data_IF_484959965899
#
_entry.id   IF_484959965899
#
_cell.length_a   1.000
_cell.length_b   1.000
_cell.length_c   1.000
_cell.angle_alpha   90.00
_cell.angle_beta   90.00
_cell.angle_gamma   90.00
#
_symmetry.space_group_name_H-M   'P 1'
#
loop_
_entity.id
_entity.type
_entity.pdbx_description
1 polymer ?
#
# COMPACT_ATOMS: atom_id res chain seq x y z
N UNK A 1 -7.49 -2.32 -12.80
CA UNK A 1 -7.80 -3.91 -12.59
C UNK A 1 -8.48 -4.04 -14.18
N UNK A 2 -9.57 -3.44 -14.23
CA UNK A 2 -10.26 -3.87 -15.64
C UNK A 2 -9.88 -2.70 -16.47
N UNK A 3 -8.66 -2.74 -17.27
CA UNK A 3 -8.27 -2.03 -18.77
C UNK A 3 -8.28 -2.70 -19.64
N UNK A 4 -8.49 -2.41 -20.62
CA UNK A 4 -8.66 -3.24 -21.83
C UNK A 4 -7.23 -4.25 -22.01
N UNK A 5 -6.33 -3.98 -21.99
CA UNK A 5 -4.94 -4.71 -22.01
C UNK A 5 -5.31 -5.77 -20.85
N UNK A 6 -5.55 -6.03 -20.26
CA UNK A 6 -5.31 -6.99 -19.36
C UNK A 6 -6.29 -7.99 -19.47
N UNK A 7 -7.53 -7.37 -19.87
CA UNK A 7 -8.82 -8.09 -20.47
C UNK A 7 -8.37 -9.03 -21.82
N UNK A 8 -7.77 -7.92 -22.95
CA UNK A 8 -6.56 -8.88 -23.87
C UNK A 8 -5.59 -9.72 -23.05
N UNK A 9 -4.72 -9.77 -22.32
CA UNK A 9 -3.90 -10.83 -22.12
C UNK A 9 -4.74 -11.86 -21.65
N UNK A 10 -5.78 -12.03 -20.52
CA UNK A 10 -6.32 -13.01 -20.33
C UNK A 10 -7.23 -14.23 -21.55
N UNK A 11 -7.93 -12.70 -22.47
CA UNK A 11 -8.03 -13.67 -24.08
C UNK A 11 -7.30 -14.48 -24.38
N UNK A 12 -5.86 -13.97 -24.75
CA UNK A 12 -4.95 -14.80 -25.46
C UNK A 12 -4.55 -15.77 -24.45
N UNK A 13 -4.09 -15.69 -22.99
CA UNK A 13 -3.61 -16.43 -22.42
C UNK A 13 -4.21 -18.03 -21.95
N UNK A 14 -5.47 -17.79 -22.73
CA UNK A 14 -7.14 -18.81 -22.08
C UNK A 14 -6.89 -19.40 -23.50
N UNK A 15 -6.73 -19.07 -24.75
CA UNK A 15 -7.31 -19.13 -26.33
C UNK A 15 -8.62 -18.95 -26.53
N UNK A 16 -8.98 -18.14 -26.08
CA UNK A 16 -10.78 -17.76 -25.89
C UNK A 16 -10.84 -17.61 -27.51
N UNK A 17 -9.79 -16.93 -28.36
CA UNK A 17 -10.25 -16.90 -29.45
C UNK A 17 -11.19 -17.94 -30.20
N UNK A 18 -9.78 -19.58 -29.79
CA UNK A 18 -10.53 -20.66 -30.89
C UNK A 18 -11.49 -20.88 -30.49
N UNK A 19 -11.71 -20.57 -28.92
CA UNK A 19 -13.23 -21.02 -27.98
C UNK A 19 -14.55 -20.46 -28.86
N UNK A 20 -14.30 -18.82 -29.17
CA UNK A 20 -15.46 -18.42 -29.79
C UNK A 20 -15.78 -18.53 -31.36
N UNK A 21 -14.33 -18.82 -32.19
CA UNK A 21 -14.43 -19.09 -33.10
C UNK A 21 -13.87 -20.70 -33.62
N UNK A 22 -14.90 -21.75 -33.62
CA UNK A 22 -14.31 -23.21 -33.72
C UNK A 22 -14.83 -23.50 -34.68
N UNK A 23 -15.02 -22.93 -35.90
CA UNK A 23 -14.93 -23.04 -37.34
C UNK A 23 -14.06 -22.69 -38.03
N UNK A 24 -13.44 -21.63 -37.43
CA UNK A 24 -11.73 -20.94 -38.08
C UNK A 24 -12.52 -19.99 -38.98
N UNK A 25 -13.03 -19.34 -38.67
CA UNK A 25 -13.42 -18.43 -39.82
C UNK A 25 -12.49 -17.64 -39.97
N UNK A 26 -12.20 -17.32 -41.01
CA UNK A 26 -11.40 -16.10 -41.51
C UNK A 26 -11.45 -14.58 -40.60
N UNK A 27 -11.27 -14.20 -39.77
CA UNK A 27 -10.81 -13.31 -38.89
C UNK A 27 -10.10 -11.78 -40.14
N UNK A 28 -10.64 -10.71 -40.40
CA UNK A 28 -9.50 -9.53 -40.62
C UNK A 28 -8.55 -9.16 -40.19
N UNK A 29 -9.31 -8.87 -38.75
CA UNK A 29 -8.35 -8.16 -37.43
C UNK A 29 -8.63 -8.67 -36.29
N UNK A 30 -7.61 -9.17 -35.54
CA UNK A 30 -7.56 -9.49 -34.19
C UNK A 30 -7.98 -8.36 -33.19
N UNK A 31 -8.02 -7.48 -33.36
CA UNK A 31 -7.93 -6.72 -32.52
C UNK A 31 -9.26 -6.11 -32.62
N UNK A 32 -9.99 -5.77 -33.73
CA UNK A 32 -11.10 -5.74 -33.97
C UNK A 32 -12.65 -6.72 -33.45
N UNK A 33 -12.02 -7.68 -33.71
CA UNK A 33 -13.04 -9.15 -33.29
C UNK A 33 -12.66 -8.76 -31.42
N UNK A 34 -11.63 -8.92 -30.89
CA UNK A 34 -11.58 -8.32 -29.19
C UNK A 34 -12.18 -7.05 -28.98
N UNK A 35 -11.93 -6.41 -29.62
CA UNK A 35 -12.78 -5.00 -29.20
C UNK A 35 -14.42 -5.18 -29.17
N UNK A 36 -15.06 -5.84 -30.44
CA UNK A 36 -16.22 -6.14 -30.55
C UNK A 36 -16.78 -6.77 -29.46
N UNK A 37 -15.79 -7.82 -29.14
CA UNK A 37 -16.14 -8.77 -27.73
C UNK A 37 -16.35 -8.15 -26.75
N UNK A 38 -15.08 -7.79 -26.22
CA UNK A 38 -14.94 -6.73 -24.79
C UNK A 38 -15.99 -5.62 -24.86
N UNK A 39 -16.56 -5.01 -25.83
CA UNK A 39 -17.40 -4.09 -26.04
C UNK A 39 -19.06 -4.49 -24.94
N UNK A 40 -19.14 -5.70 -25.27
CA UNK A 40 -20.48 -5.66 -24.73
C UNK A 40 -20.32 -6.35 -23.05
N UNK A 41 -18.83 -6.03 -22.16
CA UNK A 41 -18.99 -6.54 -20.89
C UNK A 41 -19.41 -5.05 -20.25
N UNK A 42 -20.26 -5.51 -19.42
CA UNK A 42 -20.94 -4.40 -18.76
C UNK A 42 -20.86 -4.32 -16.68
N UNK A 43 -20.13 -3.05 -16.52
CA UNK A 43 -19.94 -3.21 -14.83
C UNK A 43 -21.30 -2.64 -14.54
N UNK A 44 -22.15 -3.00 -13.63
CA UNK A 44 -23.29 -2.68 -12.93
C UNK A 44 -23.03 -2.16 -11.58
N UNK A 45 -22.01 -1.02 -11.34
CA UNK A 45 -22.09 -0.22 -10.17
C UNK A 45 -23.17 0.38 -9.20
N UNK A 46 -23.32 0.22 -8.48
CA UNK A 46 -24.66 0.84 -7.42
C UNK A 46 -24.09 1.56 -7.48
N UNK A 47 -24.94 3.29 -8.05
CA UNK A 47 -24.69 4.47 -7.99
C UNK A 47 -25.32 4.61 -6.49
N UNK A 48 -24.85 5.60 -5.37
CA UNK A 48 -24.57 5.85 -4.25
C UNK A 48 -26.38 6.72 -4.37
N UNK A 49 -27.34 6.08 -4.18
CA UNK A 49 -28.25 7.21 -3.81
C UNK A 49 -28.12 8.28 -2.34
N UNK A 50 -28.10 9.96 -2.96
CA UNK A 50 -27.63 10.19 -1.92
C UNK A 50 -28.83 10.66 -0.84
N UNK A 51 -29.76 9.97 -1.08
CA UNK A 51 -30.83 9.91 0.11
C UNK A 51 -31.27 8.90 1.10
N UNK A 52 -30.02 7.68 0.99
CA UNK A 52 -30.47 6.45 1.74
C UNK A 52 -29.82 6.26 2.67
N UNK A 53 -29.92 5.64 3.84
CA UNK A 53 -28.69 5.49 4.75
C UNK A 53 -27.65 5.22 4.34
N UNK A 54 -26.91 5.38 5.09
CA UNK A 54 -25.29 4.86 5.23
C UNK A 54 -25.36 3.31 5.77
N UNK A 55 -24.83 2.87 4.40
CA UNK A 55 -24.79 1.34 4.58
C UNK A 55 -23.94 0.81 5.05
N UNK A 56 -23.90 -0.40 6.26
CA UNK A 56 -22.29 -0.75 7.09
C UNK A 56 -22.05 -1.00 6.40
N UNK A 57 -21.79 -1.89 5.04
CA UNK A 57 -21.14 -2.71 3.79
C UNK A 57 -21.54 -2.33 2.58
N UNK A 58 -20.39 -2.57 1.79
CA UNK A 58 -20.13 -2.26 0.59
C UNK A 58 -21.03 -3.18 -0.59
N UNK A 59 -21.48 -2.77 -1.49
CA UNK A 59 -22.61 -3.35 -2.02
C UNK A 59 -22.28 -4.38 -3.19
N UNK A 60 -22.29 -5.40 -3.83
CA UNK A 60 -21.52 -6.00 -4.44
C UNK A 60 -21.95 -5.35 -6.05
N UNK A 61 -20.44 -5.29 -6.69
CA UNK A 61 -20.32 -5.10 -7.91
C UNK A 61 -20.86 -6.52 -8.85
N UNK A 62 -21.96 -5.99 -9.64
CA UNK A 62 -22.25 -6.89 -10.69
C UNK A 62 -21.34 -6.89 -12.35
N UNK A 63 -20.79 -7.94 -12.67
CA UNK A 63 -20.52 -8.13 -13.83
C UNK A 63 -20.68 -9.01 -14.97
N UNK A 64 -21.28 -8.49 -15.87
CA UNK A 64 -21.96 -9.71 -17.31
C UNK A 64 -21.28 -9.14 -18.12
N UNK A 65 -21.47 -10.15 -19.19
CA UNK A 65 -21.17 -9.74 -20.83
C UNK A 65 -22.13 -11.12 -21.99
N UNK A 66 -22.42 -10.07 -22.89
CA UNK A 66 -23.32 -10.54 -23.54
C UNK A 66 -22.27 -11.04 -25.20
N UNK A 67 -22.71 -12.29 -25.57
CA UNK A 67 -22.30 -12.75 -26.88
C UNK A 67 -22.67 -14.13 -27.30
N UNK A 68 -22.13 -14.69 -28.04
CA UNK A 68 -22.55 -15.99 -29.13
C UNK A 68 -22.46 -17.20 -28.25
N UNK A 69 -21.68 -17.21 -27.29
CA UNK A 69 -21.61 -18.38 -26.91
C UNK A 69 -21.46 -18.43 -25.17
N UNK A 70 -22.70 -18.47 -24.40
CA UNK A 70 -22.57 -18.37 -22.79
C UNK A 70 -21.71 -19.31 -22.17
N UNK A 71 -21.43 -20.16 -22.29
CA UNK A 71 -20.49 -21.25 -22.19
C UNK A 71 -19.16 -20.64 -21.85
N UNK A 72 -18.76 -20.45 -23.40
CA UNK A 72 -17.32 -19.82 -23.38
C UNK A 72 -17.10 -18.33 -22.31
N UNK A 73 -18.23 -17.46 -22.41
CA UNK A 73 -18.34 -16.05 -21.91
C UNK A 73 -18.28 -16.20 -20.42
N UNK A 74 -19.19 -17.46 -20.08
CA UNK A 74 -19.06 -17.26 -18.44
C UNK A 74 -17.64 -17.69 -18.01
N UNK A 75 -16.73 -18.45 -18.62
CA UNK A 75 -15.58 -19.13 -18.24
C UNK A 75 -14.64 -17.99 -18.26
N UNK A 76 -14.57 -17.20 -19.65
CA UNK A 76 -13.90 -15.72 -19.49
C UNK A 76 -14.12 -14.76 -18.72
N UNK A 77 -15.64 -14.92 -18.39
CA UNK A 77 -15.93 -13.99 -16.86
C UNK A 77 -14.85 -14.43 -15.30
N UNK A 78 -14.97 -15.54 -15.27
CA UNK A 78 -14.36 -16.52 -13.72
C UNK A 78 -12.98 -16.45 -14.40
N UNK A 79 -12.30 -16.63 -15.44
CA UNK A 79 -11.17 -16.61 -15.36
C UNK A 79 -10.62 -14.85 -15.55
N UNK A 80 -11.36 -13.69 -15.73
CA UNK A 80 -11.63 -12.73 -15.45
C UNK A 80 -11.18 -12.35 -14.27
N UNK A 81 -12.27 -12.79 -13.59
CA UNK A 81 -12.22 -12.29 -11.80
C UNK A 81 -10.86 -12.75 -11.05
N UNK A 82 -10.35 -14.37 -11.52
CA UNK A 82 -9.58 -15.00 -10.94
C UNK A 82 -8.16 -14.40 -10.50
N UNK A 83 -8.28 -13.78 -12.01
CA UNK A 83 -6.96 -13.24 -12.35
C UNK A 83 -6.60 -12.05 -12.12
N UNK A 84 -7.62 -11.21 -12.07
CA UNK A 84 -7.80 -9.86 -11.76
C UNK A 84 -7.21 -10.11 -9.98
N UNK A 85 -7.86 -10.85 -9.54
CA UNK A 85 -7.64 -11.44 -7.59
C UNK A 85 -6.48 -11.44 -7.51
N UNK A 86 -5.78 -12.27 -8.30
CA UNK A 86 -4.41 -13.35 -7.97
C UNK A 86 -3.60 -12.32 -7.97
N UNK A 87 -3.13 -10.81 -9.87
CA UNK A 87 -2.99 -9.99 -10.06
C UNK A 87 -2.80 -8.68 -9.25
N UNK A 88 -4.01 -8.18 -8.49
CA UNK A 88 -4.20 -7.69 -7.48
C UNK A 88 -3.48 -7.95 -6.00
N UNK A 89 -3.43 -9.33 -5.79
CA UNK A 89 -2.58 -9.69 -4.71
C UNK A 89 -1.17 -9.50 -5.02
N UNK A 90 -0.49 -10.23 -5.83
CA UNK A 90 0.66 -9.78 -6.69
C UNK A 90 1.42 -8.40 -6.65
N UNK A 91 0.61 -7.20 -7.04
CA UNK A 91 1.03 -5.95 -7.11
C UNK A 91 1.08 -5.14 -5.81
N UNK A 92 -0.11 -5.77 -4.73
CA UNK A 92 -0.32 -5.24 -3.37
C UNK A 92 1.41 -6.04 -2.67
N UNK A 93 1.25 -7.02 -2.80
CA UNK A 93 2.51 -7.91 -2.41
C UNK A 93 4.24 -7.34 -2.43
N UNK A 94 4.38 -6.98 -3.81
CA UNK A 94 5.70 -6.17 -4.76
C UNK A 94 5.15 -4.60 -3.85
N UNK A 95 4.08 -3.84 -3.71
CA UNK A 95 4.27 -2.56 -2.81
C UNK A 95 5.12 -3.17 -1.91
N UNK A 96 4.17 -3.92 -0.76
CA UNK A 96 4.79 -4.39 0.69
C UNK A 96 6.04 -4.27 0.47
N UNK A 97 6.68 -5.25 -0.20
CA UNK A 97 8.23 -5.47 -0.26
C UNK A 97 8.79 -4.09 -0.42
N UNK A 98 8.01 -3.12 -1.52
CA UNK A 98 9.44 -2.12 -1.85
C UNK A 98 9.20 -0.97 -0.70
N UNK A 99 8.11 -1.47 0.22
CA UNK A 99 8.02 -0.44 1.69
C UNK A 99 8.63 -1.00 2.08
N UNK A 100 9.31 -2.04 2.15
CA UNK A 100 9.76 -2.35 3.29
C UNK A 100 11.29 -2.16 2.99
N UNK A 101 11.60 -2.21 1.84
CA UNK A 101 13.28 -1.94 1.33
C UNK A 101 13.35 -0.71 1.36
N UNK A 102 12.67 0.76 1.15
CA UNK A 102 12.56 1.55 1.46
C UNK A 102 12.86 2.09 3.00
N UNK A 103 12.20 1.42 3.78
CA UNK A 103 12.31 1.37 4.84
C UNK A 103 13.09 1.10 5.74
N UNK A 104 14.00 -0.26 5.42
CA UNK A 104 15.51 -0.86 5.93
C UNK A 104 16.40 0.41 5.16
N UNK A 105 16.03 0.76 4.06
CA UNK A 105 17.46 1.73 3.79
C UNK A 105 16.99 3.20 5.02
N UNK A 106 16.43 3.42 4.81
CA UNK A 106 16.30 4.82 5.69
C UNK A 106 17.11 4.64 7.13
N UNK A 107 16.11 3.14 7.94
CA UNK A 107 17.02 2.94 9.07
C UNK A 107 18.36 2.99 8.71
N UNK A 108 19.02 2.27 7.99
CA UNK A 108 20.10 2.52 7.61
C UNK A 108 20.88 3.56 7.75
N UNK A 109 20.56 4.58 6.82
CA UNK A 109 20.63 5.70 7.26
C UNK A 109 20.62 6.60 8.38
N UNK A 110 19.72 6.17 8.90
CA UNK A 110 19.22 6.56 10.67
C UNK A 110 20.54 6.15 11.64
N UNK A 111 20.56 4.97 10.90
CA UNK A 111 21.68 4.29 12.25
C UNK A 111 23.34 4.74 11.30
N UNK A 112 24.06 5.03 10.36
CA UNK A 112 25.01 5.81 10.17
C UNK A 112 24.75 7.43 10.51
N UNK A 113 24.23 7.90 10.22
CA UNK A 113 24.21 9.16 10.74
C UNK A 113 24.06 9.43 12.16
N UNK A 114 23.22 8.71 13.02
CA UNK A 114 23.71 8.46 14.87
C UNK A 114 24.88 8.85 15.11
N UNK A 115 25.46 7.45 14.31
CA UNK A 115 26.94 7.22 14.65
C UNK A 115 28.31 8.46 14.18
N UNK A 116 27.96 8.71 13.08
CA UNK A 116 28.40 9.66 12.85
C UNK A 116 28.48 11.25 13.82
N UNK A 117 27.25 11.26 14.26
CA UNK A 117 26.96 12.28 15.78
C UNK A 117 27.27 12.49 16.39
N UNK A 118 27.60 11.06 16.66
CA UNK A 118 28.24 10.39 18.22
C UNK A 118 29.25 10.53 18.11
N UNK A 119 29.94 10.20 16.96
CA UNK A 119 31.86 10.01 16.63
C UNK A 119 32.06 11.84 16.88
N UNK A 120 31.20 12.77 15.93
CA UNK A 120 31.50 14.12 16.46
C UNK A 120 31.61 14.89 17.62
N UNK A 121 30.13 14.19 18.58
CA UNK A 121 30.43 14.85 20.01
C UNK A 121 31.13 14.09 20.74
N UNK A 122 31.96 12.86 20.48
CA UNK A 122 33.22 12.22 21.44
C UNK A 122 34.03 13.04 21.11
N UNK A 123 34.79 13.56 19.34
CA UNK A 123 36.00 14.35 19.07
C UNK A 123 35.67 15.63 20.03
N UNK A 124 34.43 15.94 19.89
CA UNK A 124 34.54 17.76 20.64
C UNK A 124 34.69 17.68 22.32
N UNK A 125 34.03 16.49 22.80
CA UNK A 125 34.50 15.94 24.22
C UNK A 125 35.97 15.70 24.35
N UNK A 126 36.22 14.77 23.78
CA UNK A 126 37.97 14.61 23.67
C UNK A 126 38.43 16.48 23.39
N UNK A 127 38.37 17.34 22.73
CA UNK A 127 38.94 18.85 22.62
C UNK A 127 39.09 19.56 23.72
N UNK A 128 37.54 19.15 24.08
CA UNK A 128 37.27 19.75 25.68
C UNK A 128 38.05 19.85 26.56
N UNK A 129 37.82 18.15 27.36
CA UNK A 129 38.61 17.67 27.93
C UNK A 129 40.15 18.14 27.76
N UNK A 130 40.88 17.83 26.25
CA UNK A 130 42.50 18.12 26.19
C UNK A 130 42.57 19.46 26.50
N UNK A 131 42.08 20.85 26.65
CA UNK A 131 41.98 22.28 26.70
C UNK A 131 41.90 22.45 28.62
N UNK A 132 41.14 21.44 28.77
CA UNK A 132 41.22 21.66 30.33
C UNK A 132 42.17 20.44 31.24
N UNK A 133 42.80 19.63 30.56
CA UNK A 133 44.16 19.14 30.88
C UNK A 133 44.95 20.03 30.86
N UNK A 134 45.67 20.94 29.59
CA UNK A 134 46.38 21.95 30.08
C UNK A 134 46.67 22.65 30.53
N UNK A 135 45.11 23.42 31.16
CA UNK A 135 44.85 24.40 31.91
C UNK A 135 45.02 23.49 33.58
N UNK A 136 44.96 22.41 33.80
CA UNK A 136 45.18 21.63 34.69
C UNK A 136 46.59 21.56 35.22
N UNK A 137 47.24 20.89 33.97
CA UNK A 137 48.59 20.74 34.37
C UNK A 137 49.79 22.47 34.44
N UNK A 138 49.22 23.33 33.63
CA UNK A 138 49.96 24.63 33.76
C UNK A 138 49.76 25.10 35.24
N UNK A 139 48.32 24.70 36.15
CA UNK A 139 48.02 25.39 37.07
C UNK A 139 48.54 24.62 38.49
N UNK A 140 49.29 23.30 38.01
CA UNK A 140 49.34 22.23 39.19
C UNK A 140 48.60 21.71 39.49
N UNK A 141 46.97 21.72 39.49
CA UNK A 141 45.80 21.31 39.60
C UNK A 141 45.79 19.49 39.39
N UNK A 142 46.78 18.46 40.49
CA UNK A 142 47.12 17.23 40.19
C UNK A 142 45.66 16.38 40.18
N UNK A 143 44.89 16.54 41.45
CA UNK A 143 43.77 16.08 41.56
C UNK A 143 42.55 16.99 42.12
N UNK A 144 41.79 16.58 42.44
CA UNK A 144 40.24 17.59 42.73
C UNK A 144 40.50 18.30 44.13
N UNK A 145 40.33 19.37 43.59
CA UNK A 145 39.98 20.27 44.61
C UNK A 145 39.08 20.74 45.88
N UNK A 146 38.67 19.22 45.87
CA UNK A 146 37.48 18.93 47.18
C UNK A 146 38.47 18.67 48.05
N UNK A 147 39.75 18.43 48.57
CA UNK A 147 40.10 18.21 49.56
C UNK A 147 39.75 18.35 51.34
N UNK A 148 39.10 19.26 51.33
CA UNK A 148 37.82 19.62 52.43
C UNK A 148 36.76 19.32 52.67
N UNK A 149 36.29 18.06 51.63
CA UNK A 149 34.97 17.84 51.88
C UNK A 149 34.85 16.25 52.71
N UNK A 150 36.12 15.92 52.98
CA UNK A 150 36.24 14.50 53.85
C UNK A 150 36.83 14.86 55.26
N UNK A 151 36.48 15.17 56.44
CA UNK A 151 36.56 15.02 57.62
C UNK A 151 35.66 14.17 58.44
N UNK A 152 34.69 13.30 58.16
CA UNK A 152 33.11 13.03 58.69
C UNK A 152 33.47 12.10 58.64
N UNK A 153 34.37 10.69 58.46
CA UNK A 153 34.13 9.69 58.23
C UNK A 153 34.92 8.97 59.31
N UNK A 154 35.84 9.29 60.44
CA UNK A 154 36.61 8.81 60.86
C UNK A 154 36.39 9.52 62.75
N UNK A 155 36.47 8.46 63.71
CA UNK A 155 36.53 9.17 65.03
C UNK A 155 36.05 10.14 66.05
N UNK A 156 35.17 9.77 66.42
CA UNK A 156 34.57 10.49 67.88
C UNK A 156 35.38 11.36 68.62
N UNK A 157 34.70 11.88 69.63
CA UNK A 157 34.84 12.73 70.80
C UNK A 157 34.70 14.66 70.08
N UNK A 158 33.80 15.29 70.96
CA UNK A 158 33.87 16.31 71.52
C UNK A 158 34.82 17.65 71.05
N UNK A 159 34.27 18.16 70.52
CA UNK A 159 34.04 19.67 70.19
C UNK A 159 34.22 20.54 69.52
N UNK A 160 33.12 21.83 69.35
CA UNK A 160 33.04 22.95 68.24
C UNK A 160 32.81 22.21 66.78
N UNK A 161 31.74 21.95 66.25
CA UNK A 161 31.18 21.49 65.26
C UNK A 161 30.87 22.95 64.14
N UNK A 162 32.90 23.25 63.82
CA UNK A 162 32.52 24.12 61.98
C UNK A 162 32.41 23.12 61.38
N UNK A 163 31.75 22.83 60.75
CA UNK A 163 30.70 22.31 59.64
C UNK A 163 31.68 23.22 58.57
N UNK A 164 33.01 22.73 58.30
CA UNK A 164 33.45 23.31 56.86
C UNK A 164 32.64 23.43 55.76
N UNK A 165 31.59 24.36 55.43
CA UNK A 165 30.58 23.98 54.49
C UNK A 165 31.45 24.94 53.31
N UNK A 166 32.14 24.56 52.59
CA UNK A 166 32.63 24.83 51.27
C UNK A 166 31.29 25.84 50.66
N UNK A 167 31.63 27.13 50.91
CA UNK A 167 30.61 28.06 50.35
C UNK A 167 31.12 28.48 48.88
N UNK A 168 31.00 27.94 47.88
CA UNK A 168 31.02 28.12 46.53
C UNK A 168 29.93 28.67 46.21
N UNK A 169 30.50 29.87 45.65
CA UNK A 169 29.06 31.19 45.42
C UNK A 169 29.16 30.88 44.14
N UNK A 170 28.01 30.04 43.66
CA UNK A 170 27.66 30.06 42.37
C UNK A 170 26.65 30.85 41.77
N UNK A 171 26.15 32.08 42.28
CA UNK A 171 25.49 33.03 42.42
C UNK A 171 25.16 33.57 40.55
N UNK A 172 25.89 33.20 40.22
CA UNK A 172 25.99 33.61 38.47
C UNK A 172 25.63 32.47 37.58
N UNK A 173 25.40 31.14 38.18
CA UNK A 173 24.92 30.15 37.41
C UNK A 173 25.68 29.35 36.75
N UNK A 174 27.52 29.60 36.77
CA UNK A 174 28.27 29.62 36.09
C UNK A 174 28.47 28.05 37.01
N UNK A 175 28.85 26.75 36.05
CA UNK A 175 29.78 25.28 36.52
C UNK A 175 31.25 25.94 37.08
N UNK A 176 31.88 25.33 38.04
CA UNK A 176 33.06 25.82 38.56
C UNK A 176 33.68 24.54 36.86
N UNK A 177 35.11 25.23 36.57
CA UNK A 177 36.06 24.62 35.47
C UNK A 177 36.38 23.50 35.50
N UNK A 178 36.05 22.65 34.40
CA UNK A 178 36.56 21.13 34.31
C UNK A 178 38.10 20.82 35.03
N UNK A 179 38.91 21.57 34.53
CA UNK A 179 39.99 21.62 35.26
C UNK A 179 40.39 21.84 36.87
N UNK A 180 39.79 22.34 37.62
CA UNK A 180 39.61 22.76 38.87
C UNK A 180 38.67 21.61 39.84
N UNK A 181 37.29 20.72 39.01
CA UNK A 181 36.74 19.52 39.62
C UNK A 181 37.72 18.31 39.24
N UNK A 182 38.19 18.30 38.43
CA UNK A 182 39.28 16.86 37.89
C UNK A 182 40.05 16.84 38.45
N UNK A 183 41.37 18.06 37.82
CA UNK A 183 42.65 17.90 37.64
C UNK A 183 42.95 16.78 36.71
N UNK A 184 44.32 17.17 36.86
CA UNK A 184 45.13 16.23 35.41
C UNK A 184 44.45 14.74 35.40
N UNK A 185 44.56 14.12 36.77
CA UNK A 185 44.79 12.48 36.70
C UNK A 185 44.14 11.87 36.45
N UNK A 186 42.39 12.80 36.35
CA UNK A 186 41.06 12.33 35.96
C UNK A 186 41.02 12.18 34.55
N UNK A 187 40.95 13.74 34.19
CA UNK A 187 41.18 14.23 33.23
C UNK A 187 42.03 13.75 31.94
N UNK A 188 42.98 12.85 32.22
CA UNK A 188 43.49 11.88 31.36
C UNK A 188 43.46 10.69 31.19
N UNK A 189 42.59 9.88 32.09
CA UNK A 189 42.67 8.52 32.41
C UNK A 189 41.09 8.70 31.17
N UNK A 190 39.98 10.07 31.29
CA UNK A 190 39.12 10.04 30.91
C UNK A 190 38.73 10.24 29.47
N UNK A 191 39.85 10.89 28.25
CA UNK A 191 40.67 11.06 27.72
C UNK A 191 41.00 9.70 26.98
N UNK A 192 42.02 8.78 27.76
CA UNK A 192 42.26 7.78 27.39
C UNK A 192 41.27 6.77 27.28
N UNK A 193 39.97 6.79 28.15
CA UNK A 193 38.88 5.93 28.10
C UNK A 193 37.52 6.31 26.66
N UNK A 194 38.00 7.78 26.13
CA UNK A 194 37.16 8.34 25.07
C UNK A 194 37.63 7.92 24.01
N UNK A 195 39.13 7.75 24.00
CA UNK A 195 40.13 7.45 22.88
C UNK A 195 39.80 5.83 22.20
N UNK A 196 40.00 4.77 23.53
CA UNK A 196 40.16 3.56 23.20
C UNK A 196 38.78 3.00 22.88
N UNK A 197 37.68 3.67 23.79
CA UNK A 197 36.23 3.25 23.39
C UNK A 197 35.65 3.49 22.35
N UNK A 198 35.68 3.20 21.23
CA UNK A 198 34.84 3.87 20.02
C UNK A 198 33.37 3.65 19.88
N UNK A 199 32.57 2.84 20.57
CA UNK A 199 31.45 2.57 20.29
C UNK A 199 30.74 2.49 21.85
N UNK A 200 30.25 3.66 21.77
CA UNK A 200 29.22 4.19 22.65
C UNK A 200 27.84 3.58 22.55
N UNK A 201 27.20 2.73 23.79
CA UNK A 201 25.83 2.07 23.61
C UNK A 201 24.99 3.30 23.30
N UNK A 202 24.24 3.50 22.24
CA UNK A 202 23.03 4.41 21.60
C UNK A 202 21.81 4.06 21.74
N UNK A 203 20.83 4.15 22.84
CA UNK A 203 19.71 4.01 22.73
C UNK A 203 18.32 3.52 21.54
N UNK A 204 18.81 4.44 20.90
CA UNK A 204 18.13 4.89 19.33
C UNK A 204 18.75 3.87 17.84
N UNK A 205 19.59 3.40 18.61
CA UNK A 205 20.34 2.57 17.12
C UNK A 205 19.85 1.23 17.51
N UNK A 206 19.79 0.75 19.04
CA UNK A 206 18.80 -0.55 19.15
C UNK A 206 17.68 -0.59 18.93
N UNK A 207 17.35 0.30 19.03
CA UNK A 207 15.18 0.38 18.70
C UNK A 207 15.43 0.38 16.91
N UNK A 208 16.27 0.74 16.34
CA UNK A 208 16.46 0.49 14.82
C UNK A 208 16.98 -0.57 14.50
N UNK A 209 17.49 -1.49 15.18
CA UNK A 209 18.23 -2.53 14.54
C UNK A 209 17.10 -3.49 14.96
N UNK A 210 16.55 -3.25 16.10
CA UNK A 210 14.60 -4.28 16.24
C UNK A 210 14.34 -4.01 15.32
N UNK A 211 13.62 -3.31 14.79
CA UNK A 211 12.89 -2.61 13.51
C UNK A 211 13.36 -3.59 12.48
N UNK A 212 14.91 -3.24 12.10
CA UNK A 212 15.45 -3.76 10.82
C UNK A 212 15.37 -5.25 10.90
N UNK A 213 15.44 -6.01 11.76
CA UNK A 213 15.14 -7.30 12.11
C UNK A 213 14.08 -7.60 11.79
N UNK A 214 12.70 -7.11 12.43
CA UNK A 214 11.75 -7.75 12.12
C UNK A 214 11.05 -7.87 10.61
N UNK A 215 11.34 -6.25 10.53
CA UNK A 215 11.13 -6.25 8.87
C UNK A 215 11.76 -7.19 7.84
N UNK A 216 13.33 -7.83 8.18
CA UNK A 216 13.83 -8.80 7.07
C UNK A 216 13.24 -9.69 7.22
N UNK A 217 12.21 -10.11 8.62
CA UNK A 217 11.87 -11.12 8.96
C UNK A 217 10.71 -11.37 8.69
N UNK A 218 9.88 -10.62 7.70
CA UNK A 218 8.67 -10.70 7.14
C UNK A 218 8.43 -11.60 5.94
N UNK A 219 7.56 -11.95 6.24
CA UNK A 219 7.33 -13.22 5.16
C UNK A 219 5.94 -13.32 5.25
N UNK A 220 5.30 -12.69 3.51
CA UNK A 220 4.15 -13.03 3.65
C UNK A 220 3.86 -14.20 2.68
N UNK A 221 2.67 -14.95 3.68
CA UNK A 221 2.16 -16.03 2.73
C UNK A 221 1.35 -15.20 1.73
N UNK A 222 0.90 -15.63 0.53
CA UNK A 222 0.31 -15.20 -0.42
C UNK A 222 -1.10 -16.04 -0.46
N UNK A 223 -0.92 -17.27 0.31
CA UNK A 223 -1.72 -18.65 -0.24
C UNK A 223 -2.93 -17.81 0.84
N UNK A 224 -4.61 -17.69 0.42
CA UNK A 224 -5.57 -17.60 1.17
C UNK A 224 -6.00 -16.01 0.91
N UNK A 225 -4.99 -15.19 1.00
CA UNK A 225 -5.53 -13.93 0.31
C UNK A 225 -6.08 -13.33 -0.83
N UNK A 226 -7.10 -12.87 -0.85
CA UNK A 226 -8.20 -12.59 -1.81
C UNK A 226 -8.03 -11.17 -1.58
N UNK A 227 -8.10 -10.32 -2.69
CA UNK A 227 -8.15 -9.18 -2.53
C UNK A 227 -9.81 -8.87 -3.04
N UNK A 228 -10.45 -9.83 -3.41
CA UNK A 228 -11.92 -9.71 -3.56
C UNK A 228 -12.65 -10.59 -2.75
N UNK A 229 -14.21 -10.57 -2.52
CA UNK A 229 -15.04 -11.31 -2.49
C UNK A 229 -15.94 -11.97 -3.53
N UNK A 230 -15.79 -12.90 -3.69
CA UNK A 230 -16.81 -13.53 -5.16
C UNK A 230 -17.71 -14.21 -4.54
N UNK A 231 -19.10 -13.46 -4.69
CA UNK A 231 -20.65 -13.92 -4.09
C UNK A 231 -20.99 -14.97 -5.10
N UNK A 232 -20.77 -14.49 -6.44
CA UNK A 232 -21.40 -15.59 -7.11
C UNK A 232 -20.31 -16.15 -8.56
N UNK A 233 -19.89 -16.90 -9.26
CA UNK A 233 -19.26 -16.73 -10.55
C UNK A 233 -20.53 -16.91 -11.45
N UNK A 234 -19.57 -16.32 -12.82
CA UNK A 234 -20.64 -16.42 -13.52
C UNK A 234 -21.05 -17.49 -14.04
N UNK A 235 -22.49 -17.56 -14.67
CA UNK A 235 -22.88 -18.79 -14.98
C UNK A 235 -23.81 -18.61 -16.83
N UNK A 236 -23.47 -19.49 -17.31
CA UNK A 236 -24.50 -19.75 -18.62
C UNK A 236 -25.86 -19.46 -18.09
N UNK A 237 -26.82 -18.57 -19.03
CA UNK A 237 -28.29 -18.50 -18.49
C UNK A 237 -28.58 -19.63 -19.78
N UNK A 238 -29.97 -20.01 -18.72
CA UNK A 238 -30.45 -21.36 -19.35
C UNK A 238 -31.87 -21.22 -20.65
N UNK A 239 -31.88 -19.89 -20.84
CA UNK A 239 -32.38 -19.43 -22.46
C UNK A 239 -31.39 -18.29 -22.72
N UNK A 240 -31.43 -18.29 -24.45
CA UNK A 240 -30.84 -17.14 -24.84
C UNK A 240 -31.74 -15.77 -24.34
N UNK A 241 -31.08 -14.98 -24.26
CA UNK A 241 -31.13 -13.54 -23.77
C UNK A 241 -31.71 -12.50 -24.76
N UNK A 242 -30.99 -12.61 -26.33
CA UNK A 242 -31.78 -12.23 -27.36
C UNK A 242 -31.78 -13.37 -28.92
N UNK A 243 -32.16 -13.52 -29.98
CA UNK A 243 -33.79 -12.32 -29.90
C UNK A 243 -34.60 -13.04 -29.40
N UNK A 244 -35.79 -12.34 -28.98
CA UNK A 244 -36.91 -12.93 -28.45
C UNK A 244 -37.55 -13.55 -29.29
N UNK A 245 -37.85 -15.15 -29.79
CA UNK A 245 -38.52 -15.35 -31.06
C UNK A 245 -39.85 -15.16 -30.91
N UNK A 246 -40.24 -15.26 -29.89
CA UNK A 246 -41.93 -15.27 -29.53
C UNK A 246 -42.09 -13.71 -29.50
N UNK A 247 -41.42 -12.72 -29.49
CA UNK A 247 -42.16 -11.42 -29.72
C UNK A 247 -42.04 -10.96 -31.13
N UNK A 248 -41.31 -11.48 -31.97
CA UNK A 248 -40.82 -11.48 -33.14
C UNK A 248 -41.93 -12.25 -34.31
N UNK A 249 -42.32 -13.04 -33.62
CA UNK A 249 -43.33 -13.91 -34.33
C UNK A 249 -44.55 -13.03 -34.45
N UNK A 250 -44.89 -13.12 -32.79
CA UNK A 250 -46.01 -12.08 -32.69
C UNK A 250 -46.36 -10.56 -33.71
N UNK A 251 -45.15 -10.09 -33.14
CA UNK A 251 -44.86 -8.64 -33.93
C UNK A 251 -45.36 -9.10 -35.72
N UNK A 252 -44.52 -10.04 -36.26
CA UNK A 252 -45.16 -10.64 -37.94
C UNK A 252 -46.20 -10.81 -38.03
N UNK A 253 -46.93 -11.33 -37.22
CA UNK A 253 -48.21 -11.83 -37.28
C UNK A 253 -48.77 -10.84 -37.64
N UNK A 254 -49.02 -9.53 -36.32
CA UNK A 254 -49.92 -8.28 -36.52
C UNK A 254 -49.54 -7.95 -37.51
N UNK A 255 -48.38 -7.33 -38.00
CA UNK A 255 -47.96 -7.27 -39.32
C UNK A 255 -48.56 -7.33 -40.28
N UNK A 256 -48.06 -8.64 -40.69
CA UNK A 256 -49.23 -9.64 -41.89
C UNK A 256 -50.86 -9.11 -41.90
N UNK A 257 -51.49 -9.20 -40.69
CA UNK A 257 -52.51 -8.70 -40.29
C UNK A 257 -53.47 -7.83 -41.26
N UNK A 258 -52.44 -6.57 -40.60
CA UNK A 258 -52.77 -5.26 -40.81
C UNK A 258 -52.49 -4.84 -42.22
N UNK A 259 -51.37 -5.76 -43.10
CA UNK A 259 -50.97 -5.71 -44.39
C UNK A 259 -52.23 -6.59 -44.95
N UNK A 260 -52.86 -7.56 -44.49
CA UNK A 260 -54.00 -8.30 -45.06
C UNK A 260 -55.15 -7.49 -45.05
N UNK A 261 -55.85 -6.42 -44.38
CA UNK A 261 -56.61 -5.13 -44.35
C UNK A 261 -56.44 -4.10 -45.12
N UNK A 262 -55.25 -3.78 -45.09
CA UNK A 262 -54.76 -2.42 -46.31
C UNK A 262 -54.52 -3.27 -47.36
N UNK A 263 -54.75 -4.48 -48.12
CA UNK A 263 -54.60 -5.20 -49.12
C UNK A 263 -56.23 -4.93 -49.76
N UNK A 264 -57.07 -5.95 -49.14
CA UNK A 264 -58.44 -5.13 -48.78
C UNK A 264 -59.09 -4.45 -49.64
N UNK A 265 -58.73 -3.15 -48.93
CA UNK A 265 -58.82 -1.56 -49.27
C UNK A 265 -58.59 -1.38 -50.35
N UNK A 266 -57.26 -1.62 -50.68
CA UNK A 266 -56.77 -1.11 -52.01
C UNK A 266 -57.68 -1.87 -53.19
N UNK A 267 -57.84 -3.09 -52.91
CA UNK A 267 -58.35 -4.09 -53.64
C UNK A 267 -60.05 -3.79 -54.29
N UNK A 268 -60.88 -2.72 -52.88
CA UNK A 268 -62.16 -2.29 -52.71
C UNK A 268 -62.07 -1.09 -53.75
N UNK A 269 -61.05 -0.02 -53.57
CA UNK A 269 -60.81 1.08 -54.15
C UNK A 269 -60.45 0.93 -55.84
N UNK A 270 -60.21 0.37 -56.21
CA UNK A 270 -59.63 0.24 -57.59
C UNK A 270 -60.84 -0.73 -58.28
N UNK A 271 -61.76 -1.24 -57.69
CA UNK A 271 -63.24 -2.30 -58.16
C UNK A 271 -63.98 -1.60 -59.12
N UNK A 272 -63.76 -1.33 -60.73
CA UNK A 272 -64.50 -1.23 -61.04
C UNK A 272 -66.42 -1.40 -60.68
N UNK A 273 -66.95 -0.82 -60.97
CA UNK A 273 -69.01 -0.88 -60.88
C UNK A 273 -68.73 -1.53 -62.19
N UNK A 274 -69.00 -3.08 -62.03
CA UNK A 274 -70.01 -3.37 -63.65
C UNK A 274 -70.68 -2.98 -63.54
N UNK A 275 -71.49 -2.03 -64.16
CA UNK A 275 -73.17 -2.02 -64.07
C UNK A 275 -73.99 -3.31 -64.60
N UNK A 276 -74.39 -3.83 -63.79
CA UNK A 276 -75.25 -4.72 -64.44
C UNK A 276 -76.47 -4.23 -64.59
N UNK A 277 -76.59 -4.17 -65.89
CA UNK A 277 -78.30 -3.89 -67.12
C UNK A 277 -78.89 -5.73 -66.64
N UNK A 278 -79.70 -5.49 -65.76
CA UNK A 278 -80.83 -5.87 -65.88
C UNK A 278 -81.94 -5.35 -66.68
N UNK A 279 -82.50 -6.00 -67.49
CA UNK A 279 -84.01 -6.14 -68.81
C UNK A 279 -84.83 -5.66 -68.03
#
# INVERSE_FOLDING_TARGET
MMSSQFQRKIFDENDYLAKLNPESKPIKNLEDFFAEFSKSINLETNKVQKNVEKLNYERPINISLEGSDALVISNFLNDLANTADTETVNEFLTIIQQKIDIRLEEISRQISLLKQHEDKNRKNKIQELSYALEMATELGVKDNNFSGLNSSSSSSSSSSSSSTSLKIDLSNGESLPKWYLFGENALRKEIAILKQNTHQFIPKIATLEIERIRLKSFIVNPAGINSMQLNQQAYPPETPIKPKKKLIVAVAFIAGFILSIFLVFIMNAFRKEENITTA
#
